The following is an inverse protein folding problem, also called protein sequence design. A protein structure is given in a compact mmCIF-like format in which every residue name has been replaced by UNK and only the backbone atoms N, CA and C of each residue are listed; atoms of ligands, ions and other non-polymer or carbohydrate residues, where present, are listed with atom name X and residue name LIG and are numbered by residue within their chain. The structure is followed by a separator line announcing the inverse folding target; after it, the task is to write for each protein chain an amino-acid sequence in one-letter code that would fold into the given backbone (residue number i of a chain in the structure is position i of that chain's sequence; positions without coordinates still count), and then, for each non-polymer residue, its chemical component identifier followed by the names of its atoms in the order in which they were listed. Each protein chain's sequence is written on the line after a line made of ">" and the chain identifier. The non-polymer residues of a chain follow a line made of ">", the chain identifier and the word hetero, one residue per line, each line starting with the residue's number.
data_IF_825476743661
#
_entry.id   IF_825476743661
#
_cell.length_a   1.000
_cell.length_b   1.000
_cell.length_c   1.000
_cell.angle_alpha   90.00
_cell.angle_beta   90.00
_cell.angle_gamma   90.00
#
_symmetry.space_group_name_H-M   'P 1'
#
loop_
_entity.id
_entity.type
_entity.pdbx_description
1 polymer ?
#
# COMPACT_ATOMS: atom_id res chain seq x y z
N UNK A 1 -58.16 40.10 7.10
CA UNK A 1 -58.63 38.83 6.35
C UNK A 1 -57.84 38.84 4.96
N UNK A 2 -58.15 39.27 3.99
CA UNK A 2 -56.87 39.41 2.69
C UNK A 2 -55.20 39.27 2.95
N UNK A 3 -54.99 40.43 3.76
CA UNK A 3 -53.61 40.34 4.17
C UNK A 3 -52.86 39.35 4.27
N UNK A 4 -53.73 38.97 5.70
CA UNK A 4 -53.24 37.92 6.40
C UNK A 4 -52.87 36.64 5.94
N UNK A 5 -53.74 36.48 4.64
CA UNK A 5 -53.64 35.66 3.79
C UNK A 5 -53.03 34.96 2.42
N UNK A 6 -52.19 36.33 1.96
CA UNK A 6 -50.69 36.55 1.12
C UNK A 6 -50.06 36.58 1.95
N UNK A 7 -50.06 37.08 3.20
CA UNK A 7 -48.36 36.81 4.43
C UNK A 7 -48.36 35.29 4.63
N UNK A 8 -49.45 34.49 5.24
CA UNK A 8 -49.09 32.92 4.85
C UNK A 8 -48.64 32.32 3.55
N UNK A 9 -49.34 33.03 2.80
CA UNK A 9 -48.83 32.16 1.10
C UNK A 9 -47.47 32.62 0.91
N UNK A 10 -46.85 34.22 1.55
CA UNK A 10 -45.74 34.16 0.95
C UNK A 10 -44.62 33.35 2.24
N UNK A 11 -45.17 33.48 3.36
CA UNK A 11 -44.29 32.26 4.48
C UNK A 11 -44.22 31.13 4.22
N UNK A 12 -45.02 30.40 3.67
CA UNK A 12 -44.75 29.09 2.76
C UNK A 12 -44.15 28.91 1.68
N UNK A 13 -44.44 29.98 1.31
CA UNK A 13 -43.01 29.69 -0.12
C UNK A 13 -41.66 30.20 0.40
N UNK A 14 -41.27 30.88 1.48
CA UNK A 14 -39.89 31.30 1.88
C UNK A 14 -39.55 29.96 2.36
N UNK A 15 -40.31 29.25 3.27
CA UNK A 15 -40.34 27.39 3.95
C UNK A 15 -39.76 27.04 2.74
N UNK A 16 -40.74 27.02 1.55
CA UNK A 16 -40.29 25.85 0.30
C UNK A 16 -39.09 26.15 0.12
N UNK A 17 -38.85 27.83 -0.68
CA UNK A 17 -37.68 27.67 -0.95
C UNK A 17 -36.45 27.27 -0.29
N UNK A 18 -36.40 27.56 1.23
CA UNK A 18 -35.17 27.29 1.93
C UNK A 18 -34.98 25.49 2.36
N UNK A 19 -36.05 24.88 2.68
CA UNK A 19 -36.13 23.60 2.54
C UNK A 19 -35.48 23.06 0.71
N UNK A 20 -35.99 23.64 -0.04
CA UNK A 20 -35.42 23.30 -1.58
C UNK A 20 -33.94 23.41 -1.62
N UNK A 21 -33.55 24.96 -1.03
CA UNK A 21 -31.97 25.35 -1.13
C UNK A 21 -30.65 24.41 -0.04
N UNK A 22 -31.88 24.09 0.91
CA UNK A 22 -31.32 22.79 1.74
C UNK A 22 -31.11 21.51 1.16
N UNK A 23 -31.98 21.07 0.57
CA UNK A 23 -32.04 19.74 -0.44
C UNK A 23 -30.54 19.58 -1.52
N UNK A 24 -31.17 21.03 -1.99
CA UNK A 24 -29.34 20.91 -2.98
C UNK A 24 -27.78 21.05 -2.50
N UNK A 25 -27.91 21.33 -1.13
CA UNK A 25 -27.36 21.89 -0.70
C UNK A 25 -26.31 20.21 -0.05
N UNK A 26 -27.44 19.66 0.77
CA UNK A 26 -27.29 18.27 0.69
C UNK A 26 -26.87 17.55 -0.27
N UNK A 27 -27.21 17.75 -1.21
CA UNK A 27 -27.31 17.01 -2.38
C UNK A 27 -25.73 17.39 -2.98
N UNK A 28 -25.35 18.09 -3.29
CA UNK A 28 -23.97 19.04 -3.47
C UNK A 28 -22.86 18.21 -2.76
N UNK A 29 -23.44 18.71 -1.36
CA UNK A 29 -22.24 18.06 -0.29
C UNK A 29 -21.85 16.95 -0.33
N UNK A 30 -22.86 16.17 -0.51
CA UNK A 30 -22.03 14.38 -0.85
C UNK A 30 -21.51 14.00 -2.35
N UNK A 31 -21.64 14.16 -3.20
CA UNK A 31 -21.25 14.45 -4.64
C UNK A 31 -19.76 14.95 -3.93
N UNK A 32 -19.66 15.99 -3.56
CA UNK A 32 -18.35 16.57 -2.71
C UNK A 32 -17.08 15.93 -2.43
N UNK A 33 -18.03 14.99 -1.59
CA UNK A 33 -17.22 13.92 -0.53
C UNK A 33 -17.21 12.71 -1.15
N UNK A 34 -17.81 11.93 -2.03
CA UNK A 34 -17.71 11.03 -2.96
C UNK A 34 -16.47 11.54 -4.05
N UNK A 35 -16.74 12.64 -5.07
CA UNK A 35 -15.20 13.22 -5.72
C UNK A 35 -14.39 13.24 -4.73
N UNK A 36 -14.17 13.69 -2.75
CA UNK A 36 -12.87 13.86 -2.74
C UNK A 36 -12.40 12.62 -2.06
N UNK A 37 -13.06 11.89 -1.60
CA UNK A 37 -12.77 10.46 -1.67
C UNK A 37 -11.91 9.39 -3.24
N UNK A 38 -12.49 9.91 -4.10
CA UNK A 38 -12.13 9.29 -5.22
C UNK A 38 -10.70 9.69 -5.88
N UNK A 39 -11.05 11.14 -5.29
CA UNK A 39 -9.81 11.69 -5.51
C UNK A 39 -8.36 11.23 -4.81
N UNK A 40 -8.50 11.17 -3.60
CA UNK A 40 -7.73 10.48 -2.33
C UNK A 40 -7.05 9.29 -2.86
N UNK A 41 -7.95 8.21 -3.30
CA UNK A 41 -7.68 6.81 -3.40
C UNK A 41 -7.19 6.58 -4.67
N UNK A 42 -7.48 7.43 -5.64
CA UNK A 42 -6.19 7.91 -7.07
C UNK A 42 -5.26 8.18 -6.64
N UNK A 43 -5.25 9.45 -5.76
CA UNK A 43 -3.20 10.01 -4.93
C UNK A 43 -2.87 9.25 -4.52
N UNK A 44 -3.14 7.93 -3.76
CA UNK A 44 -2.97 6.73 -2.75
C UNK A 44 -2.09 6.01 -3.68
N UNK A 45 -3.07 5.39 -5.08
CA UNK A 45 -2.21 4.59 -5.80
C UNK A 45 -1.27 5.30 -6.55
N UNK A 46 -1.15 6.73 -6.93
CA UNK A 46 0.08 7.35 -7.82
C UNK A 46 1.13 7.25 -6.75
N UNK A 47 0.62 7.44 -5.36
CA UNK A 47 2.12 7.57 -4.12
C UNK A 47 2.64 6.01 -4.12
N UNK A 48 1.97 4.91 -4.03
CA UNK A 48 2.20 3.81 -4.34
C UNK A 48 3.28 3.05 -5.06
N UNK A 49 2.48 3.79 -6.40
CA UNK A 49 3.61 3.75 -7.82
C UNK A 49 4.87 4.22 -7.43
N UNK A 50 4.44 5.93 -7.09
CA UNK A 50 5.89 6.49 -7.08
C UNK A 50 6.95 5.89 -6.28
N UNK A 51 6.33 5.08 -5.21
CA UNK A 51 7.50 5.12 -3.61
C UNK A 51 7.97 3.49 -4.39
N UNK A 52 7.57 2.93 -5.32
CA UNK A 52 8.09 1.79 -5.64
C UNK A 52 8.82 1.76 -6.71
N UNK A 53 8.87 2.97 -7.68
CA UNK A 53 9.97 3.11 -8.55
C UNK A 53 11.26 3.91 -7.65
N UNK A 54 11.00 4.64 -6.53
CA UNK A 54 12.17 5.27 -6.17
C UNK A 54 12.88 3.66 -4.98
N UNK A 55 12.54 2.76 -4.16
CA UNK A 55 12.72 1.91 -3.54
C UNK A 55 13.42 0.65 -5.14
N UNK A 56 12.93 0.94 -6.23
CA UNK A 56 13.39 -0.11 -7.21
C UNK A 56 14.94 0.48 -7.70
N UNK A 57 14.92 1.91 -8.22
CA UNK A 57 16.15 2.66 -8.25
C UNK A 57 16.86 2.39 -6.83
N UNK A 58 16.60 2.39 -5.78
CA UNK A 58 17.28 2.55 -4.80
C UNK A 58 17.91 1.18 -4.48
N UNK A 59 17.16 -0.06 -4.61
CA UNK A 59 17.90 -1.47 -4.85
C UNK A 59 18.85 -1.30 -5.79
N UNK A 60 18.61 -0.37 -7.24
CA UNK A 60 19.63 -0.74 -8.14
C UNK A 60 21.25 -0.46 -7.90
N UNK A 61 20.99 1.19 -6.91
CA UNK A 61 22.33 1.41 -6.59
C UNK A 61 23.04 1.16 -5.73
N UNK A 62 22.15 0.07 -4.79
CA UNK A 62 22.77 -0.59 -3.85
C UNK A 62 23.19 -2.06 -4.44
N UNK A 63 22.74 -2.81 -5.05
CA UNK A 63 23.52 -3.65 -6.26
C UNK A 63 24.39 -3.58 -7.06
N UNK A 64 24.67 -2.31 -7.66
CA UNK A 64 25.29 -2.04 -8.06
C UNK A 64 26.73 -1.30 -6.99
N UNK A 65 26.80 -1.32 -5.87
CA UNK A 65 28.16 -1.26 -5.20
C UNK A 65 28.33 -2.39 -4.08
N UNK A 66 27.22 -3.53 -4.06
CA UNK A 66 27.78 -4.46 -3.29
C UNK A 66 28.37 -5.91 -3.88
N UNK A 67 29.96 -6.13 -3.12
CA UNK A 67 30.73 -6.90 -3.75
C UNK A 67 30.05 -8.98 -3.86
N UNK A 68 28.72 -8.78 -3.94
CA UNK A 68 28.44 -9.85 -4.42
C UNK A 68 27.80 -10.33 -6.04
N UNK A 69 28.53 -8.78 -6.87
CA UNK A 69 28.27 -9.14 -7.98
C UNK A 69 29.39 -10.39 -8.67
N UNK A 70 30.17 -11.36 -7.71
CA UNK A 70 30.97 -11.90 -8.46
C UNK A 70 30.29 -13.72 -8.27
N UNK A 71 29.24 -13.81 -7.95
CA UNK A 71 28.17 -15.37 -7.40
C UNK A 71 27.30 -15.10 -9.13
N UNK A 72 26.79 -16.16 -9.41
CA UNK A 72 25.74 -16.69 -9.99
C UNK A 72 24.76 -16.29 -10.17
N UNK A 73 23.60 -16.41 -10.06
CA UNK A 73 22.48 -16.43 -9.56
C UNK A 73 21.94 -17.69 -8.72
N UNK A 74 22.35 -18.58 -9.63
CA UNK A 74 21.71 -19.90 -8.73
C UNK A 74 23.22 -20.28 -7.83
N UNK A 75 23.88 -19.46 -7.74
CA UNK A 75 24.78 -20.11 -6.04
C UNK A 75 24.27 -19.12 -5.26
N UNK A 76 23.87 -17.69 -5.55
CA UNK A 76 23.23 -16.91 -4.33
C UNK A 76 21.78 -17.10 -3.91
N UNK A 77 21.15 -17.86 -5.25
CA UNK A 77 19.66 -19.09 -4.49
C UNK A 77 19.98 -19.76 -3.57
N UNK A 78 21.37 -20.50 -4.27
CA UNK A 78 21.04 -21.99 -3.19
C UNK A 78 21.54 -21.28 -1.80
N UNK A 79 23.01 -20.23 -1.89
CA UNK A 79 23.46 -19.95 -0.37
C UNK A 79 22.03 -18.97 0.69
N UNK A 80 20.97 -18.97 -0.55
CA UNK A 80 20.09 -18.07 0.48
C UNK A 80 18.59 -18.90 0.94
N UNK A 81 18.54 -20.10 0.25
CA UNK A 81 18.01 -21.48 0.71
C UNK A 81 18.34 -21.75 2.17
N UNK A 82 19.77 -22.26 1.89
CA UNK A 82 20.26 -22.54 2.90
C UNK A 82 20.16 -22.27 4.36
N UNK A 83 20.94 -21.06 4.40
CA UNK A 83 20.78 -19.72 5.21
C UNK A 83 19.24 -19.61 5.66
N UNK A 84 18.02 -19.83 4.91
CA UNK A 84 16.84 -19.51 5.20
C UNK A 84 16.39 -20.67 6.38
N UNK A 85 16.82 -21.95 5.19
CA UNK A 85 16.60 -23.12 6.34
C UNK A 85 17.46 -23.49 7.97
N UNK A 86 18.35 -22.84 7.94
CA UNK A 86 18.85 -22.31 8.75
C UNK A 86 18.30 -21.84 10.08
N UNK A 87 17.85 -20.63 9.44
CA UNK A 87 16.82 -20.17 10.38
C UNK A 87 15.46 -20.03 10.86
N UNK A 88 15.20 -20.96 9.96
CA UNK A 88 13.62 -21.79 10.56
C UNK A 88 14.40 -22.95 11.42
N UNK A 89 15.23 -23.34 11.34
CA UNK A 89 15.48 -24.44 12.59
C UNK A 89 16.00 -23.63 13.61
N UNK A 90 16.26 -22.58 14.28
CA UNK A 90 16.69 -21.50 15.32
C UNK A 90 15.58 -20.77 15.89
N UNK A 91 13.93 -21.46 15.56
CA UNK A 91 12.85 -21.69 15.83
C UNK A 91 12.63 -20.54 17.77
N UNK A 92 12.59 -19.27 16.87
CA UNK A 92 12.20 -18.00 17.79
C UNK A 92 11.04 -18.35 17.31
N UNK A 93 10.29 -17.51 19.06
CA UNK A 93 8.92 -17.77 19.10
C UNK A 93 8.40 -16.19 17.96
N UNK A 94 8.97 -15.74 17.47
CA UNK A 94 8.56 -14.59 17.35
C UNK A 94 7.94 -14.34 16.12
N UNK A 95 6.65 -13.19 15.92
CA UNK A 95 6.10 -13.60 14.50
C UNK A 95 6.39 -13.26 12.98
N UNK A 96 7.19 -12.53 13.75
CA UNK A 96 7.85 -11.37 12.97
C UNK A 96 9.65 -11.71 12.57
N UNK A 97 10.38 -12.13 11.42
CA UNK A 97 11.50 -12.08 11.08
C UNK A 97 12.37 -11.05 11.10
N UNK A 98 13.58 -10.87 11.82
CA UNK A 98 14.40 -10.23 11.45
C UNK A 98 15.40 -10.98 10.93
N UNK A 99 15.61 -10.30 9.87
CA UNK A 99 17.27 -11.18 8.99
C UNK A 99 18.22 -10.32 9.01
N UNK A 100 19.63 -10.72 9.25
CA UNK A 100 20.69 -10.04 9.06
C UNK A 100 20.88 -8.87 8.04
N UNK A 101 21.88 -8.10 8.01
CA UNK A 101 21.77 -7.31 6.58
C UNK A 101 22.32 -8.04 6.00
N UNK A 102 23.22 -9.09 6.17
CA UNK A 102 24.33 -9.70 4.38
C UNK A 102 23.16 -10.18 3.90
N UNK A 103 22.12 -10.91 4.44
CA UNK A 103 21.00 -11.66 3.64
C UNK A 103 19.78 -10.90 2.92
N UNK A 104 19.60 -9.84 3.48
CA UNK A 104 18.72 -8.86 2.67
C UNK A 104 19.45 -8.68 1.31
N UNK A 105 20.68 -8.58 1.05
CA UNK A 105 21.30 -8.49 -0.02
C UNK A 105 21.16 -9.34 -1.08
N UNK A 106 20.97 -10.50 -0.68
CA UNK A 106 20.60 -11.50 -1.47
C UNK A 106 19.56 -11.07 -2.02
N UNK A 107 18.79 -10.79 -1.26
CA UNK A 107 17.11 -11.03 -1.38
C UNK A 107 16.79 -9.96 -2.93
N UNK A 108 17.43 -8.26 -2.67
CA UNK A 108 17.89 -7.73 -3.37
C UNK A 108 18.15 -7.59 -4.83
N UNK A 109 19.30 -8.50 -4.65
CA UNK A 109 20.27 -9.21 -6.00
C UNK A 109 19.65 -9.75 -6.86
N UNK A 110 18.74 -11.26 -6.21
CA UNK A 110 17.95 -11.61 -6.89
C UNK A 110 16.02 -11.15 -7.35
N UNK A 111 15.95 -9.90 -7.22
CA UNK A 111 14.72 -9.46 -6.84
C UNK A 111 13.59 -10.04 -6.35
N UNK A 112 13.66 -10.06 -5.24
CA UNK A 112 12.79 -11.93 -4.42
C UNK A 112 12.66 -10.80 -3.26
N UNK A 113 10.84 -11.16 -2.92
CA UNK A 113 10.62 -10.52 -1.66
C UNK A 113 10.77 -10.80 -0.41
N UNK A 114 11.54 -10.01 0.40
CA UNK A 114 11.73 -10.15 1.64
C UNK A 114 10.66 -10.71 2.89
N UNK A 115 10.79 -12.01 2.79
CA UNK A 115 9.70 -12.56 4.21
C UNK A 115 9.76 -11.99 5.41
N UNK A 116 8.42 -10.90 5.65
CA UNK A 116 8.21 -10.19 6.62
C UNK A 116 7.45 -11.06 7.82
N UNK A 117 6.74 -12.58 7.53
CA UNK A 117 6.24 -13.25 8.31
C UNK A 117 6.79 -14.58 8.72
N UNK A 118 6.89 -15.36 9.68
CA UNK A 118 7.40 -17.03 9.71
C UNK A 118 7.06 -17.74 8.69
N UNK A 119 5.21 -17.61 8.41
CA UNK A 119 4.72 -17.95 7.36
C UNK A 119 5.03 -18.10 6.46
N UNK A 120 5.67 -16.82 5.64
CA UNK A 120 6.18 -17.06 4.33
C UNK A 120 7.37 -17.71 4.26
N UNK A 121 8.21 -17.49 5.25
CA UNK A 121 9.30 -18.47 5.00
C UNK A 121 9.48 -19.66 3.97
N UNK A 122 8.65 -20.51 4.53
CA UNK A 122 8.82 -21.95 3.67
C UNK A 122 8.52 -21.95 2.30
N UNK A 123 7.56 -20.99 1.90
CA UNK A 123 6.94 -20.24 0.69
C UNK A 123 8.10 -19.78 -0.05
N UNK A 124 8.87 -18.93 0.54
CA UNK A 124 9.96 -18.36 -0.02
C UNK A 124 11.30 -19.12 -0.26
N UNK A 125 11.64 -20.20 0.43
CA UNK A 125 12.27 -21.59 0.22
C UNK A 125 12.24 -21.97 -0.87
N UNK A 126 10.59 -22.34 -1.25
CA UNK A 126 10.32 -23.55 -1.48
C UNK A 126 10.34 -22.69 -3.08
N UNK A 127 10.44 -21.28 -3.45
CA UNK A 127 10.45 -20.34 -4.37
C UNK A 127 11.69 -20.33 -5.36
N UNK A 128 12.93 -20.19 -3.76
CA UNK A 128 14.39 -20.78 -4.54
C UNK A 128 14.98 -21.71 -5.07
N UNK A 129 14.23 -22.81 -4.30
CA UNK A 129 14.54 -24.49 -4.66
C UNK A 129 14.05 -24.46 -5.92
N UNK A 130 12.62 -23.86 -7.01
CA UNK A 130 12.26 -24.45 -8.06
C UNK A 130 12.64 -23.79 -9.08
N UNK A 131 13.71 -22.91 -8.78
CA UNK A 131 14.15 -22.45 -10.21
C UNK A 131 16.08 -22.83 -10.26
#
# INVERSE_FOLDING_TARGET
>A
MLLDAEYEKLAQLRLDQCESLKKQWDVYRNEQRLFRKKDIEKRQVEFDEELSILDRKRRMKWKNNSNMQELSKDEMRTQLSEKLKEYVEQDTDEPIITLPTDLLEYFWVLDIEIPIMKSELLDTISLLDSH
#
